data_IF_641968331202
#
_entry.id   IF_641968331202
#
_cell.length_a   1.000
_cell.length_b   1.000
_cell.length_c   1.000
_cell.angle_alpha   90.00
_cell.angle_beta   90.00
_cell.angle_gamma   90.00
#
_symmetry.space_group_name_H-M   'P 1'
#
loop_
_entity.id
_entity.type
_entity.pdbx_description
1 polymer ?
#
# COMPACT_ATOMS: atom_id res chain seq x y z
N UNK A 1 12.16 9.46 14.33
CA UNK A 1 10.87 9.53 15.29
C UNK A 1 10.34 10.48 13.87
N UNK A 2 9.36 9.66 13.82
CA UNK A 2 8.34 10.76 12.39
C UNK A 2 7.73 11.84 13.47
N UNK A 3 7.09 13.02 12.98
CA UNK A 3 7.32 14.59 13.56
C UNK A 3 5.71 14.06 13.54
N UNK A 4 5.35 14.43 15.15
CA UNK A 4 3.90 14.39 15.27
C UNK A 4 3.06 15.04 14.43
N UNK A 5 3.37 16.63 14.21
CA UNK A 5 2.32 17.46 13.53
C UNK A 5 2.06 16.73 11.71
N UNK A 6 2.97 15.94 11.14
CA UNK A 6 2.87 15.67 10.01
C UNK A 6 1.37 14.46 10.22
N UNK A 7 0.45 14.68 9.09
CA UNK A 7 -0.78 14.22 8.46
C UNK A 7 -0.51 12.63 8.21
N UNK A 8 -1.38 11.72 8.31
CA UNK A 8 -1.28 10.67 8.57
C UNK A 8 -0.65 10.41 6.97
N UNK A 9 -1.46 11.18 5.56
CA UNK A 9 -0.49 10.83 4.32
C UNK A 9 1.03 10.92 4.01
N UNK A 10 1.54 12.04 5.17
CA UNK A 10 2.97 12.38 5.30
C UNK A 10 3.45 11.37 5.35
N UNK A 11 2.95 10.73 6.96
CA UNK A 11 3.46 9.30 7.51
C UNK A 11 3.84 8.23 7.05
N UNK A 12 2.91 8.55 6.15
CA UNK A 12 2.74 7.01 5.13
C UNK A 12 3.53 7.00 4.15
N UNK A 13 3.32 8.62 3.17
CA UNK A 13 4.53 8.82 2.46
C UNK A 13 5.76 8.58 2.91
N UNK A 14 6.26 8.88 4.16
CA UNK A 14 8.18 8.77 4.73
C UNK A 14 8.20 6.91 4.64
N UNK A 15 7.12 6.36 5.14
CA UNK A 15 7.33 4.86 5.12
C UNK A 15 7.31 4.41 3.89
N UNK A 16 6.97 4.45 2.73
CA UNK A 16 7.18 4.36 1.75
C UNK A 16 8.49 4.98 0.44
N UNK A 17 8.91 6.32 1.29
CA UNK A 17 10.19 6.63 0.46
C UNK A 17 11.01 5.60 1.20
N UNK A 18 11.01 5.71 2.57
CA UNK A 18 12.32 4.47 3.18
C UNK A 18 12.14 3.08 2.45
N UNK A 19 11.18 2.74 2.23
CA UNK A 19 11.71 1.36 1.74
C UNK A 19 11.64 1.69 0.29
N UNK A 20 11.09 2.44 -0.47
CA UNK A 20 11.67 2.42 -1.97
C UNK A 20 13.45 3.03 -2.27
N UNK A 21 13.66 3.66 -0.80
CA UNK A 21 15.38 3.87 -1.06
C UNK A 21 16.38 2.83 -1.00
N UNK A 22 15.27 1.65 -0.26
CA UNK A 22 15.88 0.19 0.17
C UNK A 22 15.81 -0.68 -0.66
N UNK A 23 15.33 -0.47 -1.55
CA UNK A 23 14.65 -1.52 -2.59
C UNK A 23 16.07 -1.69 -3.92
N UNK A 24 15.79 -3.40 -3.74
CA UNK A 24 16.94 -3.87 -4.55
C UNK A 24 16.91 -3.34 -5.98
N UNK A 25 17.92 -2.98 -7.09
CA UNK A 25 18.57 -2.70 -8.15
C UNK A 25 19.63 -3.36 -9.02
N UNK A 26 19.78 -3.86 -8.42
CA UNK A 26 20.49 -4.98 -8.92
C UNK A 26 20.80 -5.73 -10.32
N UNK A 27 19.99 -6.26 -10.36
CA UNK A 27 19.08 -6.77 -11.76
C UNK A 27 18.27 -5.81 -12.64
N UNK A 28 18.10 -5.98 -13.97
CA UNK A 28 16.84 -5.48 -14.60
C UNK A 28 15.56 -5.67 -14.44
N UNK A 29 15.25 -6.98 -13.59
CA UNK A 29 13.89 -7.17 -13.35
C UNK A 29 13.39 -5.95 -11.69
N UNK A 30 14.65 -6.37 -10.73
CA UNK A 30 14.30 -5.41 -10.02
C UNK A 30 13.81 -3.40 -9.88
N UNK A 31 14.66 -3.01 -11.07
CA UNK A 31 14.38 -1.98 -11.86
C UNK A 31 12.99 -1.53 -12.03
N UNK A 32 12.67 -2.79 -13.20
CA UNK A 32 11.80 -2.45 -13.91
C UNK A 32 10.28 -2.91 -13.12
N UNK A 33 10.60 -3.42 -11.75
CA UNK A 33 9.55 -3.87 -10.50
C UNK A 33 9.42 -2.31 -9.95
N UNK A 34 10.80 -1.94 -9.39
CA UNK A 34 10.89 -0.50 -8.54
C UNK A 34 10.37 0.51 -9.40
N UNK A 35 10.32 0.65 -10.85
CA UNK A 35 9.94 1.86 -11.72
C UNK A 35 8.14 1.42 -11.61
N UNK A 36 7.77 0.34 -11.86
CA UNK A 36 6.05 -0.48 -11.84
C UNK A 36 5.59 0.30 -10.49
N UNK A 37 5.98 0.19 -9.51
CA UNK A 37 5.69 0.40 -8.04
C UNK A 37 5.61 2.25 -8.14
N UNK A 38 7.01 2.86 -8.87
CA UNK A 38 6.92 4.09 -8.24
C UNK A 38 6.07 4.65 -9.07
N UNK A 39 5.77 4.44 -10.39
CA UNK A 39 4.18 4.81 -11.42
C UNK A 39 3.04 4.47 -10.36
N UNK A 40 3.10 3.49 -10.35
CA UNK A 40 1.54 3.20 -9.64
C UNK A 40 1.10 3.82 -7.95
N UNK A 41 2.23 4.27 -7.67
CA UNK A 41 1.92 5.27 -6.29
C UNK A 41 0.97 6.40 -6.61
N UNK A 42 0.18 6.74 -5.70
CA UNK A 42 -0.88 8.07 -5.52
C UNK A 42 -0.29 8.62 -4.01
N UNK A 43 -0.48 9.57 -3.90
CA UNK A 43 -1.08 10.73 -2.06
C UNK A 43 -1.99 10.07 -1.94
N UNK A 44 -1.23 9.28 -0.25
CA UNK A 44 -2.37 8.17 -0.06
C UNK A 44 -3.26 9.04 0.57
N UNK A 45 -4.36 8.19 0.26
CA UNK A 45 -5.96 8.82 0.51
C UNK A 45 -6.78 7.91 1.46
N UNK A 46 -7.68 8.21 2.13
CA UNK A 46 -8.49 7.78 3.33
C UNK A 46 -9.85 6.89 2.36
N UNK A 47 -9.32 5.29 2.68
CA UNK A 47 -10.46 4.37 1.97
C UNK A 47 -11.16 3.56 2.71
N UNK A 48 -12.13 2.90 2.79
CA UNK A 48 -13.36 2.15 3.42
C UNK A 48 -13.09 0.85 2.70
N UNK A 49 -12.24 0.21 3.63
CA UNK A 49 -11.67 -1.17 3.45
C UNK A 49 -12.13 -2.50 3.96
N UNK A 50 -13.05 -3.50 3.63
CA UNK A 50 -13.66 -4.63 3.52
C UNK A 50 -12.91 -5.37 4.26
N UNK A 51 -13.21 -6.79 5.44
CA UNK A 51 -12.41 -7.34 5.80
C UNK A 51 -13.46 -8.43 6.10
N UNK A 52 -12.87 -9.62 5.99
CA UNK A 52 -13.28 -11.16 6.30
C UNK A 52 -14.28 -11.04 8.33
N UNK A 53 -15.26 -11.65 7.65
CA UNK A 53 -16.68 -11.22 8.69
C UNK A 53 -17.09 -10.28 8.71
N UNK A 54 -17.68 -9.38 7.42
CA UNK A 54 -18.19 -8.10 7.17
C UNK A 54 -17.84 -7.42 7.88
N UNK A 55 -16.39 -6.70 8.35
CA UNK A 55 -16.15 -5.68 8.79
C UNK A 55 -15.42 -4.56 8.01
N UNK A 56 -15.75 -3.52 8.72
CA UNK A 56 -15.02 -2.37 7.24
C UNK A 56 -14.22 -1.54 8.57
N UNK A 57 -13.14 -0.93 7.53
CA UNK A 57 -12.33 0.24 8.76
C UNK A 57 -11.53 0.86 7.53
N UNK A 58 -11.66 2.58 7.87
CA UNK A 58 -10.85 3.45 7.53
C UNK A 58 -9.23 3.03 7.19
N UNK A 59 -8.73 2.96 5.87
CA UNK A 59 -7.49 2.61 5.89
C UNK A 59 -7.28 3.95 4.93
N UNK A 60 -5.54 3.92 4.63
CA UNK A 60 -5.26 4.56 3.45
C UNK A 60 -4.82 4.13 1.52
N UNK A 61 -5.65 3.81 0.95
CA UNK A 61 -4.80 3.62 -0.51
C UNK A 61 -3.67 4.69 -0.62
N UNK A 62 -3.08 3.60 -1.21
CA UNK A 62 -1.40 4.26 -1.41
C UNK A 62 -0.81 3.66 -3.13
N UNK A 63 -1.45 2.45 -3.77
CA UNK A 63 -1.58 2.60 -4.98
C UNK A 63 -2.41 2.92 -6.17
N UNK A 64 -2.44 3.57 -7.10
CA UNK A 64 -3.63 3.27 -8.06
C UNK A 64 -4.04 1.82 -7.92
N UNK A 65 -5.39 1.33 -8.13
CA UNK A 65 -6.02 0.16 -8.86
C UNK A 65 -5.00 -0.09 -10.04
N UNK A 66 -5.00 -1.24 -10.14
CA UNK A 66 -5.06 -2.01 -12.04
C UNK A 66 -6.27 -2.78 -12.25
N UNK A 67 -7.40 -2.58 -11.42
CA UNK A 67 -8.27 -3.13 -11.78
C UNK A 67 -8.92 -4.12 -11.13
N UNK A 68 -7.58 -4.89 -10.75
CA UNK A 68 -8.20 -5.84 -9.96
C UNK A 68 -7.94 -5.92 -8.43
N UNK A 69 -6.18 -5.41 -8.25
CA UNK A 69 -5.66 -5.39 -6.63
C UNK A 69 -5.35 -3.97 -6.83
N UNK A 70 -5.15 -3.37 -5.04
CA UNK A 70 -4.52 -2.21 -4.80
C UNK A 70 -3.68 -2.46 -3.55
N UNK A 71 -2.80 -1.86 -3.33
CA UNK A 71 -2.16 -1.28 -1.76
C UNK A 71 -2.69 -0.29 -1.38
N UNK A 72 -2.83 -0.59 0.05
CA UNK A 72 -3.51 -0.02 0.83
C UNK A 72 -3.00 0.05 2.45
N UNK A 73 -2.47 1.08 3.27
CA UNK A 73 -2.36 1.09 4.75
C UNK A 73 -2.91 1.03 5.76
N UNK A 74 -2.57 0.13 6.73
CA UNK A 74 -3.80 -0.10 8.04
C UNK A 74 -3.27 0.70 9.07
N UNK A 75 -3.81 1.50 9.16
CA UNK A 75 -3.06 2.15 10.53
C UNK A 75 -2.78 1.82 11.45
N UNK A 76 -4.11 0.93 12.01
CA UNK A 76 -4.52 0.19 13.36
C UNK A 76 -3.50 -0.53 13.38
N UNK A 77 -2.30 -1.34 12.42
CA UNK A 77 -1.98 -2.73 12.52
C UNK A 77 -0.54 -1.67 12.48
N UNK A 78 -0.45 -0.66 11.53
CA UNK A 78 1.17 -0.07 11.16
C UNK A 78 1.94 -0.94 9.86
N UNK A 79 1.04 -1.67 8.87
CA UNK A 79 1.84 -2.10 7.92
C UNK A 79 0.44 -1.82 6.50
N UNK A 80 0.98 -2.34 5.39
CA UNK A 80 0.63 -2.41 4.17
C UNK A 80 -0.11 -3.94 4.02
N UNK A 81 -1.07 -3.75 3.05
CA UNK A 81 -1.92 -5.05 2.42
C UNK A 81 -2.03 -5.39 0.88
N UNK A 82 -1.65 -5.84 0.22
CA UNK A 82 -2.96 -6.02 -0.84
C UNK A 82 -4.27 -6.34 -0.51
N UNK A 83 -4.91 -5.67 -1.19
CA UNK A 83 -6.45 -5.77 -1.35
C UNK A 83 -6.54 -5.83 -2.91
N UNK A 84 -8.22 -6.67 -2.99
CA UNK A 84 -8.25 -6.90 -4.40
C UNK A 84 -9.88 -6.20 -4.33
N UNK A 85 -10.14 -5.68 -5.50
CA UNK A 85 -11.30 -4.93 -5.99
C UNK A 85 -12.53 -5.83 -5.99
N UNK A 86 -13.74 -5.51 -5.73
CA UNK A 86 -15.13 -5.78 -5.29
C UNK A 86 -15.72 -4.95 -5.50
N UNK A 87 -17.01 -5.22 -5.76
CA UNK A 87 -18.33 -4.45 -5.81
C UNK A 87 -18.61 -3.80 -4.77
N UNK A 88 -18.31 -4.39 -3.54
CA UNK A 88 -18.30 -3.72 -2.18
C UNK A 88 -16.92 -2.94 -2.07
N UNK A 89 -16.10 -2.36 -2.92
CA UNK A 89 -14.96 -1.70 -2.86
C UNK A 89 -13.86 -2.80 -2.12
N UNK A 90 -12.49 -1.97 -1.90
CA UNK A 90 -11.27 -2.94 -1.64
C UNK A 90 -11.67 -3.72 -0.49
N UNK A 91 -11.49 -5.11 -0.72
CA UNK A 91 -11.44 -6.08 0.19
C UNK A 91 -9.85 -6.88 0.45
N UNK A 92 -9.41 -6.94 1.75
CA UNK A 92 -8.37 -7.33 2.31
C UNK A 92 -8.22 -8.70 2.13
N UNK A 93 -7.34 -9.65 1.43
CA UNK A 93 -7.20 -11.48 1.34
C UNK A 93 -5.85 -11.85 1.99
N UNK A 94 -5.47 -11.19 3.15
CA UNK A 94 -4.39 -11.53 4.16
C UNK A 94 -3.21 -10.89 3.62
N UNK A 95 -3.15 -11.27 2.60
CA UNK A 95 -1.15 -10.27 1.94
C UNK A 95 -1.22 -9.30 2.88
N UNK A 96 -0.11 -9.12 4.09
CA UNK A 96 0.42 -8.02 4.61
C UNK A 96 1.58 -7.65 4.98
N UNK A 97 2.36 -6.89 4.89
CA UNK A 97 3.73 -6.64 5.20
C UNK A 97 4.11 -5.20 4.59
N UNK A 98 5.33 -5.34 3.95
CA UNK A 98 5.94 -3.88 3.82
C UNK A 98 5.47 -3.58 1.95
N UNK A 99 5.19 -2.06 1.55
CA UNK A 99 3.84 -2.16 0.44
C UNK A 99 4.65 -2.47 -0.62
N UNK A 100 5.59 -2.74 -1.08
CA UNK A 100 6.60 -3.52 -2.27
C UNK A 100 6.25 -4.52 -2.29
N UNK A 101 6.29 -5.78 -0.83
CA UNK A 101 6.16 -6.49 -0.68
C UNK A 101 5.03 -7.10 -1.00
N UNK A 102 3.93 -6.18 -1.12
CA UNK A 102 2.46 -6.38 -1.20
C UNK A 102 2.08 -5.99 -2.76
N UNK A 103 2.82 -5.10 -3.07
CA UNK A 103 2.62 -4.83 -4.65
C UNK A 103 3.27 -6.31 -5.41
N UNK A 104 4.30 -6.76 -5.35
CA UNK A 104 4.74 -7.54 -5.95
C UNK A 104 4.32 -9.27 -5.71
N UNK A 105 3.17 -9.19 -5.11
CA UNK A 105 2.68 -10.49 -4.53
C UNK A 105 1.38 -10.75 -5.49
N UNK A 106 1.45 -10.64 -6.75
CA UNK A 106 0.48 -10.47 -8.08
C UNK A 106 1.58 -10.37 -9.47
#
# INVERSE_FOLDING_TARGET
MIDPDLSIADRIGLLIRAEVAEAPVQTAKDRAYLAAFRAALVRPFATTVNFSGGLTQTCWTVTRTDGDYRVIYMPRAGYFALCVESDFGPLDIGVHGPAMGCFASV
#
